data_IF_928738142196
#
_entry.id   IF_928738142196
#
_cell.length_a   1.000
_cell.length_b   1.000
_cell.length_c   1.000
_cell.angle_alpha   90.00
_cell.angle_beta   90.00
_cell.angle_gamma   90.00
#
_symmetry.space_group_name_H-M   'P 1'
#
loop_
_entity.id
_entity.type
_entity.pdbx_description
1 polymer ?
#
# COMPACT_ATOMS: atom_id res chain seq x y z
N UNK A 10 -0.68 4.37 -19.65
CA UNK A 10 -0.99 5.58 -18.90
C UNK A 10 -0.11 5.71 -17.64
N UNK A 11 1.19 5.93 -17.84
CA UNK A 11 2.07 6.16 -16.72
C UNK A 11 1.75 7.53 -16.10
N UNK A 12 1.32 7.49 -14.85
CA UNK A 12 0.74 8.66 -14.20
C UNK A 12 0.18 8.24 -12.86
N UNK A 13 -0.63 9.08 -12.23
CA UNK A 13 -1.34 8.67 -11.04
C UNK A 13 -2.30 7.57 -11.43
N UNK A 14 -2.02 6.34 -11.00
CA UNK A 14 -2.79 5.18 -11.42
C UNK A 14 -4.14 5.19 -10.75
N UNK A 15 -5.17 4.73 -11.46
CA UNK A 15 -6.52 4.74 -10.93
C UNK A 15 -6.68 3.72 -9.83
N UNK A 16 -7.17 4.21 -8.71
CA UNK A 16 -7.31 3.50 -7.45
C UNK A 16 -7.86 2.07 -7.54
N UNK A 17 -8.53 1.69 -8.62
CA UNK A 17 -9.21 0.43 -8.64
C UNK A 17 -8.49 -0.58 -9.56
N UNK A 18 -7.33 -0.20 -10.08
CA UNK A 18 -6.66 -1.00 -11.10
C UNK A 18 -5.77 -2.09 -10.52
N UNK A 19 -5.30 -1.89 -9.30
CA UNK A 19 -4.47 -2.89 -8.65
C UNK A 19 -5.32 -3.95 -7.99
N UNK A 20 -4.64 -4.96 -7.48
CA UNK A 20 -5.28 -6.09 -6.84
C UNK A 20 -4.51 -6.49 -5.59
N UNK A 21 -5.19 -7.17 -4.67
CA UNK A 21 -4.54 -7.61 -3.45
C UNK A 21 -3.69 -8.83 -3.75
N UNK A 22 -2.43 -8.60 -4.04
CA UNK A 22 -1.50 -9.69 -4.13
C UNK A 22 -1.11 -10.13 -2.73
N UNK A 23 -0.68 -9.17 -1.92
CA UNK A 23 -0.42 -9.41 -0.50
C UNK A 23 -0.82 -8.18 0.31
N UNK A 24 -1.74 -8.38 1.24
CA UNK A 24 -2.25 -7.29 2.08
C UNK A 24 -1.19 -6.88 3.09
N UNK A 25 -1.31 -5.68 3.71
CA UNK A 25 -0.32 -5.18 4.66
C UNK A 25 0.18 -6.25 5.62
N UNK A 26 1.46 -6.54 5.50
CA UNK A 26 2.10 -7.60 6.24
C UNK A 26 3.38 -7.07 6.87
N UNK A 27 3.64 -7.43 8.11
CA UNK A 27 4.85 -6.97 8.80
C UNK A 27 6.07 -7.47 8.04
N UNK A 28 6.87 -6.54 7.52
CA UNK A 28 7.92 -6.86 6.56
C UNK A 28 8.82 -7.97 7.07
N UNK A 29 9.34 -7.76 8.27
CA UNK A 29 10.23 -8.70 8.89
C UNK A 29 11.34 -7.98 9.64
N UNK A 30 11.64 -6.76 9.19
CA UNK A 30 12.69 -5.96 9.80
C UNK A 30 12.08 -4.93 10.77
N UNK A 31 10.80 -5.15 11.06
CA UNK A 31 10.04 -4.34 12.03
C UNK A 31 9.46 -3.11 11.35
N UNK A 32 8.73 -3.39 10.27
CA UNK A 32 8.01 -2.40 9.49
C UNK A 32 6.93 -3.16 8.72
N UNK A 33 6.29 -2.55 7.74
CA UNK A 33 5.23 -3.25 7.02
C UNK A 33 5.48 -3.25 5.52
N UNK A 34 5.09 -4.34 4.89
CA UNK A 34 5.10 -4.45 3.43
C UNK A 34 3.72 -4.79 2.91
N UNK A 35 3.46 -4.39 1.70
CA UNK A 35 2.25 -4.77 1.01
C UNK A 35 2.60 -4.99 -0.45
N UNK A 36 1.88 -5.88 -1.12
CA UNK A 36 2.21 -6.22 -2.48
C UNK A 36 0.98 -6.12 -3.36
N UNK A 37 1.08 -5.35 -4.43
CA UNK A 37 -0.08 -5.06 -5.28
C UNK A 37 0.24 -5.30 -6.76
N UNK A 38 -0.76 -5.74 -7.53
CA UNK A 38 -0.56 -6.07 -8.94
C UNK A 38 -1.39 -5.19 -9.87
N UNK A 39 -0.80 -4.73 -10.99
CA UNK A 39 -1.53 -3.89 -11.95
C UNK A 39 -2.25 -4.70 -13.03
N UNK A 40 -3.27 -4.08 -13.58
CA UNK A 40 -3.97 -4.61 -14.74
C UNK A 40 -3.44 -4.05 -16.08
N UNK A 41 -2.76 -2.91 -16.09
CA UNK A 41 -2.26 -2.38 -17.36
C UNK A 41 -1.40 -1.12 -17.25
N UNK A 42 -1.77 -0.25 -16.33
CA UNK A 42 -1.03 1.01 -16.12
C UNK A 42 0.47 0.74 -15.91
N UNK A 43 1.32 1.42 -16.69
CA UNK A 43 2.75 1.23 -16.59
C UNK A 43 3.30 2.26 -15.60
N UNK A 44 4.64 2.31 -15.31
CA UNK A 44 5.22 3.07 -14.20
C UNK A 44 4.37 4.25 -13.74
N UNK A 45 3.61 3.98 -12.70
CA UNK A 45 2.63 4.95 -12.23
C UNK A 45 3.06 5.50 -10.88
N UNK A 46 2.21 6.34 -10.32
CA UNK A 46 2.44 6.90 -8.99
C UNK A 46 1.42 6.28 -8.07
N UNK A 47 1.83 5.27 -7.32
CA UNK A 47 0.88 4.46 -6.58
C UNK A 47 0.34 5.21 -5.37
N UNK A 48 -0.98 5.44 -5.33
CA UNK A 48 -1.62 6.08 -4.19
C UNK A 48 -1.79 5.11 -3.02
N UNK A 49 -0.71 4.94 -2.30
CA UNK A 49 -0.68 4.08 -1.14
C UNK A 49 -0.76 4.89 0.12
N UNK A 50 -1.87 4.77 0.80
CA UNK A 50 -2.06 5.48 2.04
C UNK A 50 -2.46 4.47 3.09
N UNK A 51 -2.58 4.91 4.31
CA UNK A 51 -3.02 4.03 5.36
C UNK A 51 -3.83 4.79 6.37
N UNK A 52 -4.82 4.15 6.95
CA UNK A 52 -5.62 4.78 7.98
C UNK A 52 -5.46 3.99 9.26
N UNK A 53 -5.48 4.70 10.37
CA UNK A 53 -5.42 4.06 11.66
C UNK A 53 -6.67 3.24 11.96
N UNK A 54 -6.46 1.94 12.17
CA UNK A 54 -7.52 0.99 12.55
C UNK A 54 -8.83 1.25 11.79
N UNK A 55 -8.83 1.03 10.47
CA UNK A 55 -10.02 1.28 9.67
C UNK A 55 -10.71 2.62 9.92
N UNK A 56 -9.94 3.67 10.23
CA UNK A 56 -10.52 4.99 10.49
C UNK A 56 -9.68 6.04 9.76
N UNK A 57 -10.17 6.54 8.62
CA UNK A 57 -9.45 7.54 7.82
C UNK A 57 -9.47 8.92 8.44
N UNK A 58 -8.90 9.07 9.63
CA UNK A 58 -8.81 10.36 10.28
C UNK A 58 -7.42 10.91 10.06
N UNK A 59 -6.43 10.13 10.47
CA UNK A 59 -5.03 10.45 10.21
C UNK A 59 -4.38 9.34 9.41
N UNK A 60 -3.73 9.73 8.33
CA UNK A 60 -2.97 8.81 7.50
C UNK A 60 -1.78 8.23 8.28
N UNK A 61 -1.77 6.91 8.43
CA UNK A 61 -0.70 6.23 9.13
C UNK A 61 0.32 5.67 8.17
N UNK A 62 0.18 5.98 6.89
CA UNK A 62 1.13 5.50 5.90
C UNK A 62 2.41 6.31 5.93
N UNK A 63 3.29 5.92 6.82
CA UNK A 63 4.63 6.44 6.86
C UNK A 63 5.51 5.43 6.16
N UNK A 64 5.82 5.71 4.91
CA UNK A 64 6.27 4.67 4.02
C UNK A 64 7.77 4.47 4.13
N UNK A 65 8.15 3.23 4.46
CA UNK A 65 9.55 2.84 4.50
C UNK A 65 10.11 2.94 3.09
N UNK A 66 9.21 2.74 2.14
CA UNK A 66 9.50 2.93 0.73
C UNK A 66 8.50 3.93 0.16
N UNK A 67 8.78 5.24 0.31
CA UNK A 67 7.83 6.31 0.03
C UNK A 67 7.79 6.74 -1.43
N UNK A 68 8.12 5.82 -2.32
CA UNK A 68 8.07 6.07 -3.76
C UNK A 68 7.76 4.79 -4.52
N UNK A 69 6.54 4.24 -4.35
CA UNK A 69 6.13 3.03 -5.05
C UNK A 69 5.65 3.32 -6.46
N UNK A 70 5.86 2.36 -7.34
CA UNK A 70 5.56 2.51 -8.73
C UNK A 70 5.04 1.18 -9.27
N UNK A 71 4.16 1.25 -10.23
CA UNK A 71 3.66 0.02 -10.83
C UNK A 71 4.33 -0.17 -12.15
N UNK A 72 4.86 -1.37 -12.33
CA UNK A 72 5.68 -1.71 -13.47
C UNK A 72 5.08 -2.86 -14.26
N UNK A 73 5.88 -3.43 -15.15
CA UNK A 73 5.44 -4.52 -16.03
C UNK A 73 4.89 -5.73 -15.27
N UNK A 74 5.09 -5.81 -13.96
CA UNK A 74 4.52 -6.90 -13.17
C UNK A 74 3.59 -6.36 -12.08
N UNK A 75 3.40 -5.05 -12.08
CA UNK A 75 2.54 -4.43 -11.07
C UNK A 75 3.36 -3.58 -10.12
N UNK A 76 2.70 -2.96 -9.15
CA UNK A 76 3.40 -2.24 -8.10
C UNK A 76 4.49 -3.06 -7.46
N UNK A 77 4.20 -4.33 -7.20
CA UNK A 77 5.17 -5.17 -6.56
C UNK A 77 5.13 -4.97 -5.06
N UNK A 78 6.29 -4.76 -4.48
CA UNK A 78 6.39 -4.65 -3.04
C UNK A 78 6.56 -3.20 -2.61
N UNK A 79 5.86 -2.83 -1.55
CA UNK A 79 5.98 -1.52 -0.96
C UNK A 79 6.19 -1.65 0.52
N UNK A 80 6.62 -0.57 1.18
CA UNK A 80 6.87 -0.63 2.60
C UNK A 80 6.23 0.57 3.30
N UNK A 81 5.47 0.27 4.33
CA UNK A 81 4.76 1.28 5.11
C UNK A 81 4.97 0.98 6.57
N UNK A 82 4.66 1.94 7.45
CA UNK A 82 4.61 1.70 8.89
C UNK A 82 4.17 2.97 9.59
N UNK A 83 3.93 2.84 10.87
CA UNK A 83 3.52 3.91 11.75
C UNK A 83 3.75 3.34 13.14
N UNK A 84 4.37 4.12 14.07
CA UNK A 84 4.63 3.68 15.44
C UNK A 84 3.61 2.64 15.93
N UNK A 85 4.12 1.48 16.42
CA UNK A 85 3.31 0.28 16.69
C UNK A 85 1.91 0.59 17.20
N UNK A 86 0.93 -0.10 16.63
CA UNK A 86 -0.43 0.36 16.74
C UNK A 86 -1.26 -0.21 15.61
N UNK A 87 -2.48 0.26 15.46
CA UNK A 87 -3.35 -0.27 14.44
C UNK A 87 -3.18 0.50 13.15
N UNK A 88 -2.78 -0.18 12.09
CA UNK A 88 -2.66 0.46 10.80
C UNK A 88 -3.49 -0.33 9.79
N UNK A 89 -3.72 0.24 8.64
CA UNK A 89 -4.30 -0.47 7.50
C UNK A 89 -3.99 0.30 6.25
N UNK A 90 -3.67 -0.40 5.19
CA UNK A 90 -3.26 0.29 3.99
C UNK A 90 -4.42 0.37 3.02
N UNK A 91 -4.73 1.58 2.62
CA UNK A 91 -5.69 1.84 1.56
C UNK A 91 -4.93 2.13 0.28
N UNK A 92 -4.69 1.09 -0.50
CA UNK A 92 -4.00 1.26 -1.76
C UNK A 92 -5.02 1.65 -2.80
N UNK A 93 -5.30 2.93 -2.89
CA UNK A 93 -6.39 3.39 -3.71
C UNK A 93 -7.72 2.83 -3.24
N UNK A 94 -8.31 1.97 -4.04
CA UNK A 94 -9.56 1.30 -3.69
C UNK A 94 -9.28 0.07 -2.83
N UNK A 95 -8.04 -0.39 -2.86
CA UNK A 95 -7.61 -1.52 -2.05
C UNK A 95 -7.53 -1.10 -0.58
N UNK A 96 -7.63 -2.06 0.31
CA UNK A 96 -7.50 -1.80 1.74
C UNK A 96 -7.40 -3.11 2.51
N UNK A 97 -6.83 -3.05 3.71
CA UNK A 97 -6.76 -4.21 4.59
C UNK A 97 -6.19 -3.80 5.95
N UNK A 98 -6.99 -3.93 7.01
CA UNK A 98 -6.57 -3.57 8.36
C UNK A 98 -5.64 -4.61 8.97
N UNK A 99 -4.81 -4.13 9.89
CA UNK A 99 -3.87 -4.97 10.63
C UNK A 99 -3.07 -4.11 11.61
N UNK A 100 -3.24 -4.33 12.91
CA UNK A 100 -2.40 -3.68 13.89
C UNK A 100 -0.96 -4.20 13.79
N UNK A 101 -0.04 -3.30 13.54
CA UNK A 101 1.34 -3.68 13.27
C UNK A 101 2.07 -3.87 14.58
N UNK A 102 2.55 -5.08 14.80
CA UNK A 102 3.22 -5.45 16.04
C UNK A 102 4.25 -6.54 15.76
#
# INVERSE_FOLDING_TARGET
>A
GSEFGSKGLTYTVCDKTKFTWKRAPTDSGHDTVVMEVGFSGTRPCRIPVRAVAHGVPEVNVAMLITPNPTMENNGGGFIEMQLPPGDNIIYVGDLNHQWFQK
#
